data_IF_110875144905
#
_entry.id   IF_110875144905
#
_cell.length_a   1.000
_cell.length_b   1.000
_cell.length_c   1.000
_cell.angle_alpha   90.00
_cell.angle_beta   90.00
_cell.angle_gamma   90.00
#
_symmetry.space_group_name_H-M   'P 1'
#
loop_
_entity.id
_entity.type
_entity.pdbx_description
1 polymer ?
#
# COMPACT_ATOMS: atom_id res chain seq x y z
N UNK A 1 9.89 11.79 -1.87
CA UNK A 1 8.37 12.33 -2.35
C UNK A 1 8.51 13.67 -1.94
N UNK A 2 7.28 13.84 -3.47
CA UNK A 2 6.65 15.42 -3.11
C UNK A 2 5.15 15.64 -4.47
N UNK A 3 4.56 16.75 -4.59
CA UNK A 3 3.75 16.49 -5.18
C UNK A 3 4.08 16.92 -6.57
N UNK A 4 4.88 17.38 -6.77
CA UNK A 4 5.74 17.24 -8.83
C UNK A 4 7.29 16.84 -9.06
N UNK A 5 7.66 16.30 -9.21
CA UNK A 5 8.90 16.25 -10.09
C UNK A 5 9.68 17.11 -9.81
N UNK A 6 9.19 18.33 -10.77
CA UNK A 6 9.92 19.18 -11.51
C UNK A 6 10.03 18.60 -12.88
N UNK A 7 10.08 19.61 -13.97
CA UNK A 7 10.82 19.36 -15.22
C UNK A 7 12.05 18.40 -15.37
N UNK A 8 13.04 18.96 -14.21
CA UNK A 8 14.00 18.37 -14.63
C UNK A 8 14.23 16.87 -14.16
N UNK A 9 13.24 16.24 -13.79
CA UNK A 9 13.05 14.72 -12.91
C UNK A 9 11.82 14.19 -13.86
N UNK A 10 11.59 14.75 -15.27
CA UNK A 10 10.46 14.46 -15.26
C UNK A 10 10.45 13.11 -15.96
N UNK A 11 11.91 12.59 -17.11
CA UNK A 11 11.94 11.44 -17.53
C UNK A 11 12.55 10.74 -16.64
N UNK A 12 11.89 10.69 -15.13
CA UNK A 12 11.90 9.54 -13.82
C UNK A 12 10.73 9.03 -13.94
N UNK A 13 9.54 9.70 -14.16
CA UNK A 13 8.16 9.38 -13.82
C UNK A 13 7.62 7.91 -14.86
N UNK A 14 7.35 6.97 -13.65
CA UNK A 14 6.71 5.96 -14.19
C UNK A 14 5.75 5.70 -15.29
N UNK A 15 5.43 5.54 -16.44
CA UNK A 15 4.02 5.73 -17.30
C UNK A 15 2.76 5.24 -16.19
N UNK A 16 1.72 5.30 -16.18
CA UNK A 16 0.68 4.90 -16.06
C UNK A 16 -0.09 3.76 -17.08
N UNK A 17 -0.23 2.89 -16.99
CA UNK A 17 -1.10 1.58 -18.21
C UNK A 17 -2.37 1.22 -17.30
N UNK A 18 -3.18 0.78 -18.48
CA UNK A 18 -4.32 0.40 -18.51
C UNK A 18 -4.37 -1.25 -19.54
N UNK A 19 -5.02 -1.73 -19.26
CA UNK A 19 -5.42 -3.05 -20.03
C UNK A 19 -6.39 -2.85 -20.90
N UNK A 20 -5.95 -2.85 -22.25
CA UNK A 20 -7.67 -2.66 -23.15
C UNK A 20 -7.53 -3.67 -23.92
N UNK A 21 -9.03 -3.79 -23.44
CA UNK A 21 -9.84 -5.13 -24.06
C UNK A 21 -10.19 -5.74 -24.95
N UNK A 22 -10.39 -4.57 -26.10
CA UNK A 22 -10.64 -4.73 -27.40
C UNK A 22 -9.63 -4.47 -27.93
N UNK A 23 -8.66 -3.99 -28.08
CA UNK A 23 -7.10 -4.11 -28.13
C UNK A 23 -6.34 -5.28 -27.79
N UNK A 24 -6.87 -6.09 -26.58
CA UNK A 24 -5.75 -7.17 -26.13
C UNK A 24 -4.83 -6.71 -25.56
N UNK A 25 -4.27 -5.41 -25.41
CA UNK A 25 -2.73 -5.04 -25.01
C UNK A 25 -2.71 -4.24 -23.99
N UNK A 26 -1.48 -3.70 -23.44
CA UNK A 26 -1.77 -2.72 -22.65
C UNK A 26 -1.38 -1.39 -23.05
N UNK A 27 -2.07 -0.64 -22.63
CA UNK A 27 -1.73 1.06 -23.23
C UNK A 27 -1.65 2.00 -21.94
N UNK A 28 -1.27 3.42 -23.14
CA UNK A 28 -1.13 4.24 -21.91
C UNK A 28 -2.77 5.19 -22.04
N UNK A 29 -3.74 5.31 -21.09
CA UNK A 29 -4.71 5.67 -21.11
C UNK A 29 -4.67 7.49 -21.21
N UNK A 30 -5.52 7.82 -22.12
CA UNK A 30 -5.82 9.28 -22.38
C UNK A 30 -6.09 10.01 -21.17
N UNK A 31 -6.95 9.29 -20.17
CA UNK A 31 -7.72 9.50 -19.09
C UNK A 31 -7.66 8.80 -17.81
N UNK A 32 -7.46 9.36 -16.53
CA UNK A 32 -7.83 8.90 -15.17
C UNK A 32 -8.62 9.37 -14.57
N UNK A 33 -9.24 8.52 -13.49
CA UNK A 33 -10.44 8.41 -13.04
C UNK A 33 -11.44 9.29 -13.90
N UNK A 34 -11.67 9.40 -15.08
CA UNK A 34 -12.55 10.38 -15.76
C UNK A 34 -12.16 11.84 -15.83
N UNK A 35 -10.93 11.75 -15.25
CA UNK A 35 -10.49 13.54 -15.76
C UNK A 35 -8.92 13.10 -16.59
N UNK A 36 -8.67 14.52 -17.18
CA UNK A 36 -7.41 13.98 -17.70
C UNK A 36 -5.76 13.60 -17.04
N UNK A 37 -5.12 13.31 -17.73
CA UNK A 37 -4.02 12.45 -17.19
C UNK A 37 -2.97 13.91 -16.16
N UNK A 38 -2.76 13.94 -14.86
CA UNK A 38 -2.35 14.29 -14.02
C UNK A 38 -0.84 15.03 -14.71
N UNK A 39 -0.31 16.11 -14.49
CA UNK A 39 0.62 16.62 -15.33
C UNK A 39 2.03 16.60 -13.80
N UNK A 40 2.21 15.31 -13.37
CA UNK A 40 3.38 15.36 -12.11
C UNK A 40 4.80 16.13 -11.97
N UNK A 41 4.92 17.10 -13.27
CA UNK A 41 5.96 17.87 -13.65
C UNK A 41 5.69 18.83 -13.28
N UNK A 42 4.42 19.36 -12.91
CA UNK A 42 4.14 21.08 -12.14
C UNK A 42 3.21 20.51 -11.36
N UNK A 43 3.62 21.65 -10.03
CA UNK A 43 2.81 22.00 -8.65
C UNK A 43 1.68 21.70 -9.05
N UNK A 44 0.49 20.90 -8.67
CA UNK A 44 -0.88 20.87 -8.12
C UNK A 44 -1.53 21.91 -8.13
N UNK A 45 -2.77 22.68 -8.45
CA UNK A 45 -3.88 23.03 -7.77
C UNK A 45 -4.15 22.76 -6.58
N UNK A 46 -3.84 21.72 -6.17
CA UNK A 46 -4.50 21.07 -4.54
C UNK A 46 -3.00 19.89 -4.29
N UNK A 47 -2.62 19.76 -2.83
CA UNK A 47 -1.69 19.00 -2.45
C UNK A 47 -2.64 17.42 -2.04
N UNK A 48 -3.25 16.87 -3.11
CA UNK A 48 -4.11 15.39 -2.64
C UNK A 48 -3.03 14.33 -1.89
N UNK A 49 -2.86 14.14 -0.84
CA UNK A 49 -2.86 12.64 0.01
C UNK A 49 -2.95 11.45 -0.76
N UNK A 50 -3.87 11.46 -1.48
CA UNK A 50 -4.71 10.41 -1.87
C UNK A 50 -4.20 10.31 -3.32
N UNK A 51 -3.23 10.88 -4.28
CA UNK A 51 -3.32 10.66 -5.30
C UNK A 51 -2.37 11.44 -6.15
N UNK A 52 -1.88 12.68 -5.28
CA UNK A 52 -1.27 13.49 -5.87
C UNK A 52 0.03 13.10 -5.58
N UNK A 53 1.20 12.63 -4.87
CA UNK A 53 1.98 11.96 -4.71
C UNK A 53 2.75 11.46 -5.45
N UNK A 54 4.26 11.87 -5.97
CA UNK A 54 5.29 10.83 -6.49
C UNK A 54 6.06 10.23 -5.76
N UNK A 55 6.49 9.32 -5.57
CA UNK A 55 7.78 8.87 -4.26
C UNK A 55 8.63 7.84 -6.03
N UNK A 56 9.55 6.87 -4.79
CA UNK A 56 10.15 6.02 -5.26
C UNK A 56 9.89 5.08 -4.41
N UNK A 57 10.46 3.60 -4.88
CA UNK A 57 10.42 2.24 -3.78
C UNK A 57 11.53 2.45 -2.75
N UNK A 58 12.54 3.34 -2.63
CA UNK A 58 13.12 3.56 -1.59
C UNK A 58 13.07 4.25 -0.56
N UNK A 59 12.03 5.52 -1.56
CA UNK A 59 11.32 7.13 -0.28
C UNK A 59 10.55 5.91 0.97
N UNK A 60 9.52 4.95 -0.49
CA UNK A 60 8.38 4.56 0.41
C UNK A 60 9.00 3.28 1.46
N UNK A 61 10.21 2.67 1.14
CA UNK A 61 10.44 1.73 2.27
C UNK A 61 11.43 2.02 3.17
N UNK A 62 12.24 3.74 3.13
CA UNK A 62 12.08 4.58 4.38
C UNK A 62 10.91 5.24 5.54
N UNK A 63 10.18 5.21 4.53
CA UNK A 63 8.78 5.46 5.52
C UNK A 63 8.41 4.32 6.47
N UNK A 64 8.28 3.11 5.47
CA UNK A 64 7.94 1.76 6.15
C UNK A 64 8.96 1.49 7.12
N UNK A 65 10.29 1.63 6.82
CA UNK A 65 11.28 1.11 8.09
C UNK A 65 10.85 2.39 9.40
N UNK A 66 10.79 3.74 8.96
CA UNK A 66 10.18 4.21 10.19
C UNK A 66 9.01 4.03 10.72
N UNK A 67 7.77 3.53 10.16
CA UNK A 67 7.08 2.80 10.95
C UNK A 67 7.46 1.76 11.88
N UNK A 68 7.75 0.40 11.14
CA UNK A 68 8.73 -0.08 11.80
C UNK A 68 9.51 -0.43 13.38
N UNK A 69 10.18 0.67 12.90
CA UNK A 69 11.12 1.21 14.24
C UNK A 69 9.90 2.30 15.11
N UNK A 70 9.02 2.10 14.89
CA UNK A 70 7.84 2.91 15.75
C UNK A 70 8.36 4.37 15.71
N UNK A 71 8.05 4.84 14.78
CA UNK A 71 8.10 6.10 14.14
C UNK A 71 9.30 7.00 14.30
N UNK A 72 10.57 6.33 14.39
CA UNK A 72 11.93 6.98 14.67
C UNK A 72 12.88 6.37 13.27
N UNK A 73 13.61 7.11 12.56
CA UNK A 73 14.64 6.91 11.47
C UNK A 73 15.70 7.09 11.79
N UNK A 74 16.90 7.14 10.75
CA UNK A 74 18.37 7.91 11.43
C UNK A 74 18.23 9.11 12.16
N UNK A 75 17.97 8.39 13.68
CA UNK A 75 17.98 9.13 15.03
C UNK A 75 17.03 10.17 14.57
N UNK A 76 15.62 10.35 14.03
CA UNK A 76 15.36 11.58 13.84
C UNK A 76 13.23 10.67 14.42
N UNK A 77 13.44 10.80 15.18
CA UNK A 77 11.74 10.89 15.93
C UNK A 77 10.40 11.86 14.94
N UNK A 78 9.60 11.66 14.14
CA UNK A 78 8.45 11.85 13.59
C UNK A 78 7.23 11.29 14.41
N UNK A 79 7.11 10.61 14.83
CA UNK A 79 5.93 10.03 15.39
C UNK A 79 6.60 9.02 16.76
N UNK A 80 5.54 9.59 17.80
CA UNK A 80 6.03 8.44 18.98
C UNK A 80 5.20 7.14 18.61
N UNK A 81 5.81 6.06 19.68
CA UNK A 81 5.60 5.09 19.56
C UNK A 81 4.16 4.13 19.96
N UNK A 82 3.50 5.41 20.61
CA UNK A 82 1.90 5.44 20.89
C UNK A 82 1.10 5.27 19.48
N UNK A 83 1.41 6.25 18.76
CA UNK A 83 1.30 6.79 17.66
C UNK A 83 0.93 5.89 16.69
N UNK A 84 2.38 5.64 16.58
CA UNK A 84 2.28 4.24 15.68
C UNK A 84 1.50 3.02 16.14
N UNK A 85 1.37 2.52 17.07
CA UNK A 85 0.93 1.60 17.95
C UNK A 85 -0.66 2.07 17.70
N UNK A 86 -0.83 2.95 17.49
CA UNK A 86 -2.69 3.54 17.50
C UNK A 86 -3.01 3.06 15.85
N UNK A 87 -2.16 4.02 14.89
CA UNK A 87 -2.33 3.41 13.38
C UNK A 87 -2.12 2.10 13.36
N UNK A 88 -1.38 1.51 13.71
CA UNK A 88 -1.60 -0.45 13.67
C UNK A 88 -3.09 -0.88 14.20
N UNK A 89 -3.83 -0.33 15.19
CA UNK A 89 -4.51 -0.72 16.08
C UNK A 89 -6.14 -0.68 14.85
N UNK A 90 -6.73 -1.92 14.90
CA UNK A 90 -8.35 -1.66 14.54
C UNK A 90 -9.14 -1.10 15.10
N UNK A 91 -9.45 0.21 14.16
CA UNK A 91 -10.65 1.37 14.64
C UNK A 91 -11.93 1.16 14.03
N UNK A 92 -12.25 -0.03 13.12
CA UNK A 92 -13.48 0.42 12.97
C UNK A 92 -14.51 -0.86 14.17
N UNK A 93 -16.00 0.11 14.44
CA UNK A 93 -16.18 -0.58 15.23
C UNK A 93 -17.18 -2.29 14.58
N UNK A 94 -17.29 -3.21 15.86
CA UNK A 94 -17.82 -4.66 15.66
C UNK A 94 -19.20 -4.36 14.61
N UNK A 95 -20.29 -3.86 14.64
CA UNK A 95 -21.55 -3.23 14.32
C UNK A 95 -21.29 -2.76 12.85
N UNK A 96 -20.19 -2.02 12.24
CA UNK A 96 -19.65 -2.05 10.84
C UNK A 96 -19.22 -2.78 10.43
N UNK A 97 -18.49 -3.66 11.12
CA UNK A 97 -17.94 -5.37 10.19
C UNK A 97 -19.25 -6.12 10.29
N UNK A 98 -19.87 -6.27 10.84
CA UNK A 98 -21.38 -6.85 11.30
C UNK A 98 -22.73 -6.63 10.01
N UNK A 99 -22.23 -5.63 9.93
CA UNK A 99 -23.52 -4.60 8.77
C UNK A 99 -22.74 -4.83 7.15
N UNK A 100 -21.76 -4.81 6.82
CA UNK A 100 -21.53 -5.70 5.42
C UNK A 100 -21.78 -7.12 5.08
N UNK A 101 -23.65 -7.18 5.56
CA UNK A 101 -24.04 -8.54 5.36
C UNK A 101 -23.80 -9.32 4.33
N UNK A 102 -22.85 -9.82 4.39
CA UNK A 102 -22.75 -11.12 3.30
C UNK A 102 -22.34 -10.88 1.28
N UNK A 103 -21.94 -9.50 1.12
CA UNK A 103 -21.21 -9.24 0.13
C UNK A 103 -20.05 -9.73 0.55
N UNK A 104 -19.90 -10.88 -0.29
CA UNK A 104 -18.40 -11.38 -0.58
C UNK A 104 -17.45 -10.72 -1.05
N UNK A 105 -16.68 -10.41 -0.75
CA UNK A 105 -15.63 -9.00 -0.78
C UNK A 105 -15.17 -7.97 0.48
N UNK A 106 -15.72 -7.94 1.69
CA UNK A 106 -15.07 -7.01 2.35
C UNK A 106 -14.04 -7.77 2.91
N UNK A 107 -12.98 -6.64 2.55
CA UNK A 107 -11.88 -6.66 3.41
C UNK A 107 -11.15 -6.51 4.67
N UNK A 108 -12.27 -6.56 5.13
CA UNK A 108 -12.76 -6.52 6.97
C UNK A 108 -13.52 -7.16 7.61
N UNK A 109 -13.27 -8.55 8.49
CA UNK A 109 -13.34 -8.89 9.06
C UNK A 109 -12.86 -9.04 10.54
N UNK A 110 -13.39 -10.27 11.52
CA UNK A 110 -12.76 -10.51 12.87
C UNK A 110 -11.53 -10.71 12.67
N UNK A 111 -10.83 -10.86 11.53
CA UNK A 111 -9.15 -11.14 11.41
C UNK A 111 -8.51 -10.04 10.87
N UNK A 112 -9.19 -9.45 10.07
CA UNK A 112 -8.52 -7.89 9.13
C UNK A 112 -9.39 -7.11 9.66
N UNK A 113 -8.75 -6.36 10.36
CA UNK A 113 -9.59 -4.97 10.39
C UNK A 113 -8.73 -3.51 9.81
N UNK A 114 -8.87 -2.32 10.07
CA UNK A 114 -8.43 -0.85 9.84
C UNK A 114 -8.34 0.29 11.03
N UNK A 115 -6.95 0.35 10.49
CA UNK A 115 -6.02 1.44 11.80
C UNK A 115 -6.38 2.88 11.12
N UNK A 116 -5.52 3.68 10.96
CA UNK A 116 -5.24 4.95 10.94
C UNK A 116 -4.49 4.59 10.17
N UNK A 117 -4.84 5.20 8.28
CA UNK A 117 -4.76 4.93 6.77
C UNK A 117 -4.12 3.23 6.56
N UNK A 118 -3.79 2.41 7.69
CA UNK A 118 -3.37 0.86 7.58
C UNK A 118 -4.63 0.30 7.28
N UNK A 119 -4.87 -1.34 6.62
CA UNK A 119 -4.97 -2.45 6.53
C UNK A 119 -4.60 -3.37 7.99
N UNK A 120 -5.19 -3.42 8.97
CA UNK A 120 -4.33 -4.21 10.13
C UNK A 120 -4.52 -6.09 10.20
N UNK A 121 -3.47 -6.29 10.30
CA UNK A 121 -3.59 -8.23 10.21
C UNK A 121 -3.95 -8.19 11.72
N UNK A 122 -5.12 -8.81 11.91
CA UNK A 122 -5.51 -8.75 14.10
C UNK A 122 -4.97 -10.33 14.31
N UNK A 123 -5.39 -10.86 13.56
CA UNK A 123 -5.39 -12.73 13.38
C UNK A 123 -4.75 -13.20 12.43
N UNK A 124 -3.55 -13.47 12.28
CA UNK A 124 -3.00 -14.05 10.81
C UNK A 124 -3.62 -15.61 10.32
N UNK A 125 -3.53 -15.93 11.38
CA UNK A 125 -4.14 -17.70 11.40
C UNK A 125 -5.27 -17.39 10.93
N UNK A 126 -6.53 -17.04 11.05
CA UNK A 126 -7.58 -16.25 11.00
C UNK A 126 -7.73 -15.77 9.64
N UNK A 127 -7.02 -15.06 9.25
CA UNK A 127 -6.66 -14.32 8.01
C UNK A 127 -6.71 -15.09 6.73
N UNK A 128 -5.65 -16.46 6.96
CA UNK A 128 -5.29 -17.23 6.39
C UNK A 128 -4.03 -16.41 5.40
N UNK A 129 -3.32 -15.71 6.15
CA UNK A 129 -1.76 -15.32 5.77
C UNK A 129 -0.59 -16.07 6.36
N UNK A 130 0.63 -15.53 5.61
CA UNK A 130 1.93 -16.15 6.47
C UNK A 130 2.46 -14.80 6.60
N UNK A 131 1.65 -13.57 7.00
CA UNK A 131 2.12 -12.16 7.64
C UNK A 131 1.60 -12.31 8.99
N UNK A 132 2.42 -11.83 9.87
CA UNK A 132 2.54 -11.61 11.26
C UNK A 132 1.26 -10.80 11.54
N UNK A 133 0.87 -11.30 13.12
CA UNK A 133 0.03 -10.02 13.86
C UNK A 133 -0.01 -8.47 13.79
N UNK A 134 -0.36 -7.86 13.95
CA UNK A 134 -0.13 -6.32 13.55
C UNK A 134 0.31 -5.76 12.79
N UNK A 135 0.84 -6.93 11.07
CA UNK A 135 0.99 -6.27 10.00
C UNK A 135 0.12 -5.26 9.35
N UNK A 136 0.60 -4.02 9.37
CA UNK A 136 0.17 -2.80 8.38
C UNK A 136 0.48 -2.60 7.46
N UNK A 137 -0.37 -2.83 5.83
CA UNK A 137 -0.70 -2.60 4.84
C UNK A 137 -1.54 -1.93 3.85
N UNK A 138 -1.65 -1.54 2.55
CA UNK A 138 -2.21 -0.84 1.57
C UNK A 138 -1.98 -1.05 0.29
N UNK A 139 -2.57 -0.58 -0.18
CA UNK A 139 -2.62 -0.54 -2.36
C UNK A 139 -3.05 0.47 -2.85
N UNK A 140 -2.48 0.62 -3.87
CA UNK A 140 -3.00 2.12 -4.60
C UNK A 140 -3.35 2.12 -5.62
N UNK A 141 -4.43 2.48 -6.31
CA UNK A 141 -5.15 2.08 -7.28
C UNK A 141 -4.90 1.71 -9.15
N UNK A 142 -3.73 1.89 -8.98
CA UNK A 142 -2.53 1.89 -9.88
C UNK A 142 -1.67 0.62 -10.07
N UNK A 143 -1.90 0.03 -8.73
CA UNK A 143 -0.94 -1.17 -8.57
C UNK A 143 -0.12 -1.43 -7.56
N UNK A 144 0.28 -0.41 -7.14
CA UNK A 144 1.27 -0.14 -5.88
C UNK A 144 0.54 -0.69 -4.77
N UNK A 145 1.89 -1.58 -3.82
CA UNK A 145 1.64 -1.70 -2.72
C UNK A 145 2.64 -2.20 -1.76
N UNK A 146 2.43 -1.81 -0.37
CA UNK A 146 3.18 -2.12 0.70
C UNK A 146 3.18 -3.07 2.08
N UNK A 147 3.92 -3.76 2.53
CA UNK A 147 3.67 -3.83 3.80
C UNK A 147 4.81 -3.79 5.14
N UNK A 148 4.38 -3.58 6.29
CA UNK A 148 5.23 -3.85 7.47
C UNK A 148 4.69 -4.66 8.21
N UNK A 149 5.46 -5.61 8.77
CA UNK A 149 4.94 -6.81 9.57
C UNK A 149 6.19 -6.50 10.59
N UNK A 150 5.64 -6.05 11.93
CA UNK A 150 6.37 -6.23 13.39
C UNK A 150 6.59 -7.32 13.75
N UNK A 151 5.81 -8.40 13.42
CA UNK A 151 6.02 -9.96 14.42
C UNK A 151 7.30 -10.43 13.53
N UNK A 152 7.44 -10.17 12.31
CA UNK A 152 8.48 -11.01 11.57
C UNK A 152 9.59 -9.70 11.25
N UNK A 153 9.59 -8.19 11.60
CA UNK A 153 10.70 -7.76 11.02
C UNK A 153 10.75 -7.40 9.79
N UNK A 154 9.74 -7.49 8.83
CA UNK A 154 9.56 -7.20 7.89
C UNK A 154 8.74 -5.90 7.41
N UNK A 155 9.41 -5.71 6.14
CA UNK A 155 8.92 -4.68 5.05
C UNK A 155 8.71 -4.85 3.89
N UNK A 156 7.86 -4.73 2.96
CA UNK A 156 7.95 -5.02 2.23
C UNK A 156 7.30 -3.69 0.93
N UNK A 157 7.79 -3.38 -0.50
CA UNK A 157 7.40 -2.43 -0.86
C UNK A 157 7.36 -3.07 -2.20
N UNK A 158 6.21 -3.01 -3.42
CA UNK A 158 5.80 -3.24 -4.45
C UNK A 158 5.48 -2.15 -5.12
N UNK A 159 6.05 -1.93 -6.61
CA UNK A 159 5.73 -0.57 -7.12
C UNK A 159 5.27 -1.09 -8.64
N UNK A 160 3.95 -0.43 -9.21
CA UNK A 160 4.01 -1.18 -10.35
C UNK A 160 2.98 0.06 -10.77
N UNK A 161 2.74 0.38 -11.95
CA UNK A 161 1.71 1.63 -12.90
C UNK A 161 1.13 1.23 -13.40
N UNK A 162 0.03 0.15 -13.32
CA UNK A 162 -1.24 0.07 -13.96
C UNK A 162 -2.42 -0.20 -13.37
N UNK A 163 -3.51 0.61 -13.89
CA UNK A 163 -4.96 0.41 -13.57
C UNK A 163 -5.55 -0.49 -13.88
N UNK A 164 -6.54 -0.98 -13.24
CA UNK A 164 -7.22 -2.02 -12.87
C UNK A 164 -6.93 -3.37 -12.58
N UNK A 165 -5.52 -3.11 -11.93
CA UNK A 165 -4.64 -4.44 -11.63
C UNK A 165 -4.19 -4.94 -12.31
N UNK A 166 -3.73 -6.43 -12.06
CA UNK A 166 -2.55 -6.98 -13.05
C UNK A 166 -3.39 -8.44 -13.60
N UNK A 167 -4.43 -8.14 -14.29
CA UNK A 167 -5.60 -9.06 -15.38
C UNK A 167 -5.74 -10.08 -14.73
N UNK A 168 -5.37 -11.02 -13.99
CA UNK A 168 -5.99 -12.11 -13.34
C UNK A 168 -4.26 -12.65 -12.34
N UNK A 169 -2.97 -11.73 -12.62
CA UNK A 169 -1.70 -11.91 -11.55
C UNK A 169 -1.95 -11.28 -10.52
N UNK A 170 -2.15 -12.15 -9.17
CA UNK A 170 -2.49 -11.33 -8.71
C UNK A 170 -0.80 -11.11 -7.16
N UNK A 171 -0.34 -9.85 -8.23
CA UNK A 171 1.46 -9.64 -7.44
C UNK A 171 1.65 -9.35 -5.86
N UNK A 172 0.73 -9.09 -5.61
CA UNK A 172 0.88 -8.68 -3.90
C UNK A 172 0.50 -10.02 -3.36
N UNK A 173 -0.30 -11.41 -3.66
CA UNK A 173 -0.19 -12.40 -3.10
C UNK A 173 0.84 -13.23 -3.37
N UNK A 174 1.15 -13.49 -4.46
CA UNK A 174 2.52 -13.91 -5.11
C UNK A 174 3.78 -13.64 -3.95
N UNK A 175 4.21 -11.79 -4.19
CA UNK A 175 5.02 -11.36 -3.84
C UNK A 175 5.34 -11.68 -2.09
N UNK A 176 3.97 -11.68 -1.68
CA UNK A 176 3.67 -12.30 -0.27
C UNK A 176 4.56 -13.22 -0.05
N UNK A 177 3.94 -14.37 -0.43
CA UNK A 177 3.75 -16.17 -0.31
C UNK A 177 5.68 -16.29 -0.67
N UNK A 178 6.27 -15.78 -1.71
CA UNK A 178 7.48 -15.43 -1.90
C UNK A 178 8.61 -15.04 -0.86
N UNK A 179 8.27 -13.69 -0.37
CA UNK A 179 8.90 -13.40 0.61
C UNK A 179 8.42 -13.99 1.91
N UNK A 180 7.37 -14.70 2.32
CA UNK A 180 7.69 -15.39 3.58
C UNK A 180 7.96 -16.88 3.48
N UNK A 181 8.43 -17.48 2.16
CA UNK A 181 9.39 -18.78 2.10
C UNK A 181 10.12 -18.28 2.16
N UNK A 182 10.82 -17.20 1.95
CA UNK A 182 12.67 -17.07 1.81
C UNK A 182 12.51 -17.02 3.70
N UNK A 183 11.92 -16.63 4.31
CA UNK A 183 12.54 -16.30 5.60
C UNK A 183 12.80 -17.52 6.62
N UNK A 184 13.80 -17.74 6.93
CA UNK A 184 13.95 -18.90 7.25
C UNK A 184 13.96 -18.76 8.99
N UNK A 185 13.44 -17.92 9.65
CA UNK A 185 13.22 -17.43 11.11
C UNK A 185 12.26 -16.08 11.23
N UNK A 186 10.99 -16.99 10.87
CA UNK A 186 9.99 -15.97 10.67
C UNK A 186 9.26 -15.31 11.88
N UNK A 187 10.16 -16.11 13.43
CA UNK A 187 9.39 -15.50 14.42
C UNK A 187 10.77 -14.98 15.44
N UNK A 188 11.05 -14.31 15.77
CA UNK A 188 12.30 -13.91 16.99
C UNK A 188 11.43 -13.03 18.46
#
# INVERSE_FOLDING_TARGET
>A
TAFSTGAAKANRLAEVYVYDKAAGKIVVPKELFGGQMPDYTKPPAMESGGGGLVSTTMDYARFSQMILNKGELDGVRLLSPASVELMGTNVIPKNVLLNTNGTSGSRFNEAVGFGLDFMVVKDARAAGTLQGDGTMSWGGAAGTWFWVDPTNDVIFVGMVQRLGGTGGDDLGTQARTLTYQALIHPEK
#
